data_IF_287792868266
#
_entry.id   IF_287792868266
#
_cell.length_a   1.000
_cell.length_b   1.000
_cell.length_c   1.000
_cell.angle_alpha   90.00
_cell.angle_beta   90.00
_cell.angle_gamma   90.00
#
_symmetry.space_group_name_H-M   'P 1'
#
loop_
_entity.id
_entity.type
_entity.pdbx_description
1 polymer ?
#
# COMPACT_ATOMS: atom_id res chain seq x y z
N UNK A 1 -5.76 4.21 -4.47
CA UNK A 1 -5.12 3.76 -5.94
C UNK A 1 -5.41 2.80 -6.50
N UNK A 2 -5.87 1.93 -6.44
CA UNK A 2 -6.68 0.77 -7.28
C UNK A 2 -7.22 1.58 -8.47
N UNK A 3 -8.35 2.31 -8.59
CA UNK A 3 -9.18 2.64 -9.56
C UNK A 3 -8.40 3.54 -10.11
N UNK A 4 -7.37 4.45 -9.75
CA UNK A 4 -6.77 5.26 -10.77
C UNK A 4 -5.50 4.43 -11.33
N UNK A 5 -5.40 2.88 -11.11
CA UNK A 5 -4.27 2.52 -12.34
C UNK A 5 -4.98 1.90 -12.78
N UNK A 6 -6.02 0.78 -12.41
CA UNK A 6 -6.08 0.18 -13.39
C UNK A 6 -7.10 0.33 -14.50
N UNK A 7 -7.90 1.71 -14.31
CA UNK A 7 -8.31 2.62 -15.28
C UNK A 7 -7.04 3.05 -15.99
N UNK A 8 -6.20 3.28 -15.86
CA UNK A 8 -4.51 3.93 -16.90
C UNK A 8 -4.88 2.96 -18.03
N UNK A 9 -4.90 3.52 -18.89
CA UNK A 9 -4.35 2.74 -20.57
C UNK A 9 -2.81 2.45 -20.19
N UNK A 10 -2.14 4.08 -20.15
CA UNK A 10 -0.77 3.43 -19.96
C UNK A 10 -0.06 2.04 -19.02
N UNK A 11 -1.16 1.48 -18.40
CA UNK A 11 -0.88 0.49 -17.07
C UNK A 11 -1.56 -0.95 -18.00
N UNK A 12 -2.26 -1.00 -18.56
CA UNK A 12 -3.15 -1.87 -19.23
C UNK A 12 -4.00 -1.25 -20.44
N UNK A 13 -3.63 -2.36 -21.65
CA UNK A 13 -4.61 -2.03 -22.96
C UNK A 13 -5.51 -2.17 -22.63
N UNK A 14 -6.56 -2.73 -21.97
CA UNK A 14 -7.77 -2.90 -21.74
C UNK A 14 -8.46 -1.93 -20.42
N UNK A 15 -7.99 -1.04 -20.28
CA UNK A 15 -7.92 -0.36 -19.07
C UNK A 15 -9.58 -0.03 -19.04
N UNK A 16 -10.28 -0.24 -17.69
CA UNK A 16 -11.64 -0.03 -17.80
C UNK A 16 -11.83 1.45 -17.69
N UNK A 17 -12.99 1.68 -17.31
CA UNK A 17 -13.82 3.27 -17.22
C UNK A 17 -13.26 2.91 -15.36
N UNK A 18 -13.41 4.31 -15.14
CA UNK A 18 -13.20 4.17 -13.46
C UNK A 18 -14.43 3.64 -12.97
N UNK A 19 -16.03 4.10 -13.59
CA UNK A 19 -17.05 3.85 -13.65
C UNK A 19 -16.76 1.83 -12.60
N UNK A 20 -16.30 1.40 -13.97
CA UNK A 20 -16.25 0.34 -13.92
C UNK A 20 -15.24 -0.73 -12.72
N UNK A 21 -14.05 -0.21 -12.65
CA UNK A 21 -13.27 0.14 -11.67
C UNK A 21 -13.65 0.12 -10.15
N UNK A 22 -14.17 1.29 -9.92
CA UNK A 22 -15.28 1.31 -8.64
C UNK A 22 -16.00 0.09 -8.37
N UNK A 23 -16.69 -0.50 -9.45
CA UNK A 23 -17.48 -1.68 -9.68
C UNK A 23 -17.06 -3.34 -8.95
N UNK A 24 -15.94 -3.00 -9.81
CA UNK A 24 -14.62 -4.43 -9.49
C UNK A 24 -14.02 -3.97 -7.41
N UNK A 25 -13.84 -2.62 -7.45
CA UNK A 25 -13.49 -2.55 -5.60
C UNK A 25 -14.37 -2.82 -4.93
N UNK A 26 -15.80 -2.43 -5.48
CA UNK A 26 -17.00 -2.75 -4.26
C UNK A 26 -17.25 -4.37 -4.10
N UNK A 27 -17.22 -5.06 -5.28
CA UNK A 27 -16.93 -6.30 -5.86
C UNK A 27 -15.40 -7.26 -4.76
N UNK A 28 -14.45 -6.92 -4.68
CA UNK A 28 -13.69 -7.09 -3.79
C UNK A 28 -13.68 -7.19 -2.49
N UNK A 29 -13.90 -5.69 -1.99
CA UNK A 29 -13.77 -5.35 -0.73
C UNK A 29 -15.76 -5.51 0.11
N UNK A 30 -16.20 -6.32 -1.02
CA UNK A 30 -17.65 -7.13 -0.23
C UNK A 30 -17.14 -8.74 0.22
N UNK A 31 -16.23 -9.17 0.12
CA UNK A 31 -15.56 -10.39 0.79
C UNK A 31 -15.88 -10.55 2.17
N UNK A 32 -16.01 -11.49 2.77
CA UNK A 32 -16.34 -11.40 4.45
C UNK A 32 -15.05 -11.14 5.22
N UNK A 33 -13.78 -11.33 4.47
CA UNK A 33 -12.94 -11.58 5.39
C UNK A 33 -11.72 -9.76 4.68
N UNK A 34 -12.87 -9.61 4.30
CA UNK A 34 -12.05 -7.88 3.67
C UNK A 34 -12.35 -7.08 5.06
N UNK A 35 -11.77 -6.23 5.38
CA UNK A 35 -12.16 -5.12 6.69
C UNK A 35 -11.36 -4.47 6.08
N UNK A 36 -11.81 -2.78 5.70
CA UNK A 36 -11.36 -2.03 5.59
C UNK A 36 -9.90 -0.72 6.66
N UNK A 37 -9.22 -0.95 6.93
CA UNK A 37 -8.22 0.31 7.56
C UNK A 37 -8.17 1.58 7.00
N UNK A 38 -8.58 2.47 8.19
CA UNK A 38 -8.73 3.94 7.68
C UNK A 38 -7.74 4.48 7.88
N UNK A 39 -7.08 5.56 7.80
CA UNK A 39 -6.00 6.56 8.34
C UNK A 39 -6.02 6.78 9.69
N UNK A 40 -6.00 5.65 10.63
CA UNK A 40 -5.76 5.54 11.82
C UNK A 40 -4.90 6.49 12.64
N UNK A 41 -3.94 6.58 12.05
CA UNK A 41 -2.45 7.12 12.58
C UNK A 41 -2.22 8.86 12.31
N UNK A 42 -1.67 9.05 13.14
CA UNK A 42 -0.48 10.62 12.89
C UNK A 42 0.62 10.19 11.74
N UNK A 43 0.61 10.84 10.62
CA UNK A 43 1.63 10.61 9.48
C UNK A 43 2.71 10.45 10.01
N UNK A 44 3.35 11.60 10.80
CA UNK A 44 4.87 11.29 11.88
C UNK A 44 4.76 10.12 12.67
N UNK A 45 4.12 9.63 13.26
CA UNK A 45 3.81 8.43 13.89
C UNK A 45 3.90 7.07 13.29
N UNK A 46 3.00 7.38 12.02
CA UNK A 46 3.52 5.79 10.85
C UNK A 46 4.29 5.83 9.91
N UNK A 47 5.10 7.05 9.69
CA UNK A 47 6.33 6.66 9.17
C UNK A 47 7.72 6.62 10.09
N UNK A 48 7.66 6.87 10.94
CA UNK A 48 8.76 6.68 12.06
C UNK A 48 9.66 5.73 11.96
N UNK A 49 9.66 4.20 11.40
CA UNK A 49 10.11 3.21 11.31
C UNK A 49 10.83 3.52 9.43
N UNK A 50 10.68 4.45 9.15
CA UNK A 50 11.62 4.43 8.18
C UNK A 50 12.84 5.40 7.87
N UNK A 51 12.73 6.51 9.35
CA UNK A 51 13.64 7.42 9.45
C UNK A 51 14.54 7.84 8.24
N UNK A 52 15.77 8.17 8.31
CA UNK A 52 16.41 8.72 6.38
C UNK A 52 16.37 7.79 5.76
N UNK A 53 15.78 7.10 5.48
CA UNK A 53 15.14 6.04 4.52
C UNK A 53 13.81 6.86 3.11
N UNK A 54 12.85 7.78 4.29
CA UNK A 54 11.85 8.37 3.77
C UNK A 54 12.60 9.91 2.98
N UNK A 55 12.97 9.86 1.88
CA UNK A 55 13.86 10.75 1.00
C UNK A 55 12.85 11.55 0.21
N UNK A 56 12.26 10.98 -0.24
CA UNK A 56 11.33 11.50 -1.90
C UNK A 56 9.85 11.60 -1.62
N UNK A 57 9.24 12.72 -2.17
CA UNK A 57 7.83 12.88 -2.11
C UNK A 57 6.85 11.43 -2.43
N UNK A 58 7.50 10.67 -3.64
CA UNK A 58 7.30 9.71 -3.92
C UNK A 58 6.60 8.47 -2.73
N UNK A 59 7.26 8.21 -2.06
CA UNK A 59 7.26 7.60 -1.09
C UNK A 59 6.60 7.74 -0.03
N UNK A 60 5.85 8.77 -0.09
CA UNK A 60 5.38 9.20 1.68
C UNK A 60 4.01 8.42 1.88
N UNK A 61 3.08 8.36 0.38
CA UNK A 61 1.50 6.99 0.76
C UNK A 61 2.55 5.77 0.34
N UNK A 62 3.42 5.42 0.03
CA UNK A 62 3.72 3.40 0.79
C UNK A 62 4.76 3.58 2.21
N UNK A 63 5.00 4.71 2.25
CA UNK A 63 5.44 4.69 3.75
C UNK A 63 4.57 4.94 5.08
N UNK A 64 3.05 5.49 4.66
CA UNK A 64 2.37 5.54 5.42
C UNK A 64 1.20 4.38 5.63
N UNK A 65 1.73 3.80 4.28
CA UNK A 65 0.66 2.34 3.97
C UNK A 65 1.64 1.19 5.02
N UNK A 66 2.69 0.93 4.76
CA UNK A 66 4.21 -0.57 5.47
C UNK A 66 3.81 0.05 6.82
N UNK A 67 3.70 1.51 7.76
CA UNK A 67 3.30 2.14 9.09
C UNK A 67 2.30 1.77 9.29
N UNK A 68 1.10 1.87 8.82
CA UNK A 68 -0.12 1.46 8.73
C UNK A 68 -0.17 -0.37 8.96
N UNK A 69 0.42 -0.93 8.42
CA UNK A 69 -0.01 -2.40 8.58
C UNK A 69 1.07 -2.82 9.53
N UNK A 70 2.47 -2.18 10.09
CA UNK A 70 3.11 -2.37 11.39
C UNK A 70 2.49 -2.25 12.11
N UNK A 71 2.04 -1.35 12.50
CA UNK A 71 1.18 -0.58 14.10
C UNK A 71 -0.09 -1.58 14.12
N UNK A 72 -0.74 -2.00 12.73
CA UNK A 72 -1.70 -3.23 12.86
C UNK A 72 -1.83 -4.86 13.23
N UNK A 73 -0.27 -4.84 12.87
CA UNK A 73 0.64 -5.88 13.03
C UNK A 73 -0.02 -7.13 12.13
N UNK A 74 0.19 -6.05 10.47
CA UNK A 74 -0.30 -7.25 9.55
C UNK A 74 0.83 -7.36 8.65
N UNK A 75 0.63 -7.21 7.29
CA UNK A 75 1.52 -7.49 6.32
C UNK A 75 1.09 -6.22 5.22
N UNK A 76 1.89 -5.79 4.10
CA UNK A 76 1.15 -4.86 3.21
C UNK A 76 1.96 -6.08 1.79
N UNK A 77 1.19 -6.68 1.43
CA UNK A 77 1.42 -7.17 -0.40
C UNK A 77 1.46 -6.16 -0.96
N UNK A 78 2.25 -6.10 -1.78
CA UNK A 78 2.59 -5.20 -2.99
C UNK A 78 3.58 -5.62 -3.77
N UNK A 79 3.43 -4.94 -5.20
CA UNK A 79 4.11 -5.32 -6.40
C UNK A 79 5.39 -4.62 -6.53
N UNK A 80 5.57 -3.68 -5.39
CA UNK A 80 6.53 -2.75 -5.62
C UNK A 80 7.76 -3.08 -5.01
N UNK A 81 8.53 -3.64 -5.50
CA UNK A 81 10.12 -3.99 -4.48
C UNK A 81 10.77 -2.70 -3.83
N UNK A 82 10.71 -1.29 -3.87
CA UNK A 82 10.98 -0.03 -3.59
C UNK A 82 10.63 0.12 -2.12
N UNK A 83 9.11 -0.47 -1.92
CA UNK A 83 8.51 -0.17 -0.53
C UNK A 83 9.46 -0.95 0.71
N UNK A 84 9.89 -2.20 0.17
CA UNK A 84 10.50 -2.93 1.16
C UNK A 84 11.98 -2.06 1.27
N UNK A 85 12.58 -1.08 0.68
CA UNK A 85 13.34 -0.19 0.88
C UNK A 85 13.23 0.85 1.99
N UNK A 86 12.26 0.96 2.52
CA UNK A 86 11.84 1.75 3.56
C UNK A 86 11.86 1.20 4.85
N UNK A 87 12.14 -0.04 4.88
CA UNK A 87 12.70 -0.74 5.79
C UNK A 87 13.47 -0.99 6.50
N UNK A 88 14.41 -1.39 7.23
CA UNK A 88 15.91 -2.05 7.61
C UNK A 88 15.81 -3.05 7.33
N UNK A 89 16.78 -3.67 6.32
CA UNK A 89 16.27 -5.22 5.88
C UNK A 89 16.89 -5.97 7.12
N UNK A 90 17.14 -6.26 8.33
CA UNK A 90 17.24 -7.38 9.30
C UNK A 90 15.98 -6.46 10.63
N UNK A 91 14.85 -5.61 10.31
CA UNK A 91 14.12 -5.10 11.31
C UNK A 91 13.05 -6.45 11.15
N UNK A 92 12.46 -5.63 12.15
CA UNK A 92 10.74 -6.61 12.41
C UNK A 92 10.07 -6.01 11.23
N UNK A 93 9.99 -4.57 11.34
CA UNK A 93 9.13 -3.97 10.16
C UNK A 93 9.80 -4.29 8.84
N UNK A 94 10.70 -4.92 8.17
CA UNK A 94 11.27 -5.44 7.24
C UNK A 94 9.92 -6.68 7.15
N UNK A 95 9.73 -7.35 8.23
CA UNK A 95 8.23 -8.92 7.85
C UNK A 95 7.30 -8.42 7.53
N UNK A 96 6.59 -6.98 8.13
CA UNK A 96 5.81 -6.52 7.72
C UNK A 96 5.24 -6.08 5.92
N UNK A 97 5.88 -6.26 4.99
CA UNK A 97 5.87 -6.33 3.69
C UNK A 97 6.34 -7.47 3.22
N UNK A 98 5.41 -7.84 1.91
CA UNK A 98 5.32 -8.85 0.91
C UNK A 98 5.59 -8.38 -0.12
N UNK A 99 6.47 -8.30 -1.17
CA UNK A 99 6.40 -8.74 -2.31
C UNK A 99 5.70 -9.78 -3.14
N UNK A 100 4.50 -9.36 -3.86
CA UNK A 100 4.00 -10.75 -4.32
C UNK A 100 4.82 -10.69 -5.73
N UNK A 101 4.81 -11.49 -6.43
CA UNK A 101 5.20 -11.73 -7.98
C UNK A 101 4.93 -13.26 -8.70
#
# INVERSE_FOLDING_TARGET
GFVRIVSNPAFSRDAVTPREAAGVLAANTAAKDHTFWPDEFPFVEAVAFAGVRLVGHQQVTDAYLLGLAIRRGGVLATLDERIAALAEPKSAERKAVEVVG
#
